data_IF_915100935930
#
_entry.id   IF_915100935930
#
_cell.length_a   1.000
_cell.length_b   1.000
_cell.length_c   1.000
_cell.angle_alpha   90.00
_cell.angle_beta   90.00
_cell.angle_gamma   90.00
#
_symmetry.space_group_name_H-M   'P 1'
#
loop_
_entity.id
_entity.type
_entity.pdbx_description
1 polymer ?
#
# COMPACT_ATOMS: atom_id res chain seq x y z
N UNK A 1 -15.27 21.57 -1.31
CA UNK A 1 -14.77 20.95 0.08
C UNK A 1 -15.84 20.82 0.71
N UNK A 2 -17.02 21.09 0.72
CA UNK A 2 -18.49 20.25 1.36
C UNK A 2 -18.99 19.32 0.42
N UNK A 3 -18.48 18.91 -0.51
CA UNK A 3 -18.66 17.40 -1.12
C UNK A 3 -17.69 16.04 -0.24
N UNK A 4 -16.65 16.84 -0.04
CA UNK A 4 -15.24 15.82 0.54
C UNK A 4 -15.98 15.65 2.22
N UNK A 5 -16.06 16.60 2.58
CA UNK A 5 -16.47 16.59 4.07
C UNK A 5 -17.55 15.39 4.18
N UNK A 6 -18.86 15.74 3.36
CA UNK A 6 -19.84 15.16 3.62
C UNK A 6 -19.69 13.36 3.37
N UNK A 7 -18.68 12.91 1.88
CA UNK A 7 -18.31 11.70 1.89
C UNK A 7 -17.93 11.08 2.48
N UNK A 8 -16.35 11.95 3.27
CA UNK A 8 -15.42 11.36 4.30
C UNK A 8 -16.07 11.53 5.27
N UNK A 9 -17.43 11.99 6.10
CA UNK A 9 -18.44 11.56 7.11
C UNK A 9 -19.02 10.23 6.78
N UNK A 10 -19.32 10.03 5.41
CA UNK A 10 -20.36 9.34 5.24
C UNK A 10 -19.14 7.27 4.70
N UNK A 11 -18.04 7.98 4.24
CA UNK A 11 -17.43 6.64 4.16
C UNK A 11 -16.83 6.34 5.40
N UNK A 12 -16.36 7.45 6.74
CA UNK A 12 -15.95 6.70 8.08
C UNK A 12 -17.48 6.00 8.98
N UNK A 13 -18.84 6.37 8.28
CA UNK A 13 -19.76 5.61 9.20
C UNK A 13 -19.90 4.60 8.49
N UNK A 14 -19.68 3.96 7.23
CA UNK A 14 -19.99 2.95 6.51
C UNK A 14 -18.99 1.67 6.20
N UNK A 15 -17.96 2.33 5.77
CA UNK A 15 -16.75 1.81 5.38
C UNK A 15 -15.53 1.78 6.63
N UNK A 16 -15.23 2.75 6.94
CA UNK A 16 -14.07 2.87 8.09
C UNK A 16 -14.54 3.43 9.32
N UNK A 17 -15.66 2.41 9.76
CA UNK A 17 -16.19 3.11 11.15
C UNK A 17 -15.92 2.39 12.36
N UNK A 18 -16.18 3.45 13.12
CA UNK A 18 -15.84 2.99 14.93
C UNK A 18 -16.74 2.97 15.32
N UNK A 19 -16.56 1.82 16.69
CA UNK A 19 -17.63 1.66 17.61
C UNK A 19 -17.08 2.15 19.13
N UNK A 20 -17.78 1.86 19.95
CA UNK A 20 -17.49 2.46 21.62
C UNK A 20 -16.04 1.65 22.13
N UNK A 21 -15.80 0.26 21.34
CA UNK A 21 -14.81 -0.45 21.75
C UNK A 21 -13.77 -0.15 20.80
N UNK A 22 -13.54 0.08 19.48
CA UNK A 22 -12.58 0.43 18.41
C UNK A 22 -12.95 1.59 17.67
N UNK A 23 -11.46 2.27 17.49
CA UNK A 23 -11.09 3.34 16.72
C UNK A 23 -11.75 3.21 15.23
N UNK A 24 -11.46 1.71 15.04
CA UNK A 24 -11.40 1.41 13.50
C UNK A 24 -12.19 -0.20 13.49
N UNK A 25 -12.96 -0.39 13.22
CA UNK A 25 -13.64 -1.68 13.05
C UNK A 25 -13.41 -2.92 11.87
N UNK A 26 -13.00 -1.33 10.71
CA UNK A 26 -12.31 -2.14 9.77
C UNK A 26 -11.13 -1.72 9.27
N UNK A 27 -10.30 -2.83 8.47
CA UNK A 27 -9.28 -2.31 7.72
C UNK A 27 -9.12 -2.32 6.42
N UNK A 28 -9.11 -1.52 5.24
CA UNK A 28 -9.00 -1.34 3.73
C UNK A 28 -7.66 -1.95 3.77
N UNK A 29 -7.47 -3.37 3.00
CA UNK A 29 -6.75 -3.69 2.06
C UNK A 29 -6.60 -3.34 0.51
N UNK A 30 -5.10 -3.09 0.31
CA UNK A 30 -4.54 -3.03 -0.91
C UNK A 30 -3.40 -2.66 -1.32
N UNK A 31 -2.87 -3.16 -2.76
CA UNK A 31 -1.94 -3.17 -3.16
C UNK A 31 -1.83 -1.93 -4.41
N UNK A 32 -0.76 -0.86 -3.35
CA UNK A 32 -0.53 0.62 -4.34
C UNK A 32 0.35 0.43 -5.11
N UNK A 33 1.38 -0.59 -5.44
CA UNK A 33 2.04 -1.04 -6.52
C UNK A 33 1.58 -1.91 -7.49
N UNK A 34 2.50 -2.52 -8.02
CA UNK A 34 2.93 -3.74 -9.40
C UNK A 34 2.55 -5.10 -9.11
N UNK A 35 2.36 -5.56 -7.35
CA UNK A 35 2.39 -7.29 -6.89
C UNK A 35 3.50 -7.30 -7.53
N UNK A 36 4.94 -6.65 -7.03
CA UNK A 36 5.90 -7.46 -7.78
C UNK A 36 6.54 -7.16 -9.33
N UNK A 37 5.81 -6.40 -10.20
CA UNK A 37 6.35 -6.09 -11.63
C UNK A 37 7.12 -4.93 -11.40
N UNK A 38 8.12 -4.59 -12.06
CA UNK A 38 8.68 -3.52 -12.20
C UNK A 38 7.55 -2.25 -12.93
N UNK A 39 8.03 -1.40 -12.60
CA UNK A 39 7.45 -0.01 -13.23
C UNK A 39 8.17 0.76 -13.46
N UNK A 40 8.73 0.81 -14.84
CA UNK A 40 9.74 1.90 -14.97
C UNK A 40 8.98 3.31 -15.79
N UNK A 41 10.21 4.23 -15.57
CA UNK A 41 9.80 5.48 -15.61
C UNK A 41 9.86 5.55 -17.70
N UNK A 42 10.02 4.66 -18.12
CA UNK A 42 10.49 5.25 -19.74
C UNK A 42 8.80 4.26 -20.05
N UNK A 43 7.85 5.00 -20.37
CA UNK A 43 6.47 4.70 -20.72
C UNK A 43 6.50 3.26 -21.35
N UNK A 44 7.83 3.22 -22.79
CA UNK A 44 7.30 2.29 -23.71
C UNK A 44 7.94 0.45 -23.20
N UNK A 45 8.68 0.90 -22.28
CA UNK A 45 8.71 -0.23 -21.42
C UNK A 45 8.03 -0.75 -20.16
N UNK A 46 6.99 -0.55 -20.29
CA UNK A 46 5.76 -0.92 -19.21
C UNK A 46 5.04 -1.80 -19.99
N UNK A 47 4.92 -1.57 -21.39
CA UNK A 47 4.13 -2.58 -22.50
C UNK A 47 4.98 -4.04 -22.27
N UNK A 48 6.38 -4.01 -21.81
CA UNK A 48 6.90 -5.42 -21.92
C UNK A 48 6.54 -6.61 -21.24
N UNK A 49 6.77 -7.93 -21.31
CA UNK A 49 6.65 -8.80 -21.00
C UNK A 49 7.11 -8.93 -19.56
N UNK A 50 6.22 -9.32 -18.32
CA UNK A 50 6.51 -9.24 -16.57
C UNK A 50 7.21 -7.32 -16.42
N UNK A 51 6.47 -6.54 -16.61
CA UNK A 51 6.49 -4.91 -16.33
C UNK A 51 4.47 -4.86 -16.38
N UNK A 52 4.59 -3.97 -15.68
CA UNK A 52 3.58 -3.22 -15.50
C UNK A 52 3.51 -1.47 -15.14
N UNK A 53 2.40 -0.70 -15.96
CA UNK A 53 1.75 0.40 -15.93
C UNK A 53 1.69 0.88 -14.67
N UNK A 54 1.73 2.01 -13.89
CA UNK A 54 1.19 2.46 -12.74
C UNK A 54 -0.28 2.97 -13.19
N UNK A 55 -1.29 2.56 -12.26
CA UNK A 55 -2.54 2.40 -12.37
C UNK A 55 -3.24 4.28 -12.89
N UNK A 56 -3.88 4.35 -13.43
CA UNK A 56 -4.12 5.77 -13.79
C UNK A 56 -4.99 6.32 -12.73
N UNK A 57 -4.20 7.79 -11.94
CA UNK A 57 -4.34 7.93 -10.61
C UNK A 57 -5.95 8.66 -10.49
N UNK A 58 -6.78 9.22 -12.08
CA UNK A 58 -7.95 9.59 -12.11
C UNK A 58 -8.77 8.35 -13.09
N UNK A 59 -8.67 7.12 -12.56
CA UNK A 59 -9.30 6.33 -13.19
C UNK A 59 -10.23 5.09 -11.87
N UNK A 60 -10.97 4.86 -11.76
CA UNK A 60 -11.94 4.11 -11.04
C UNK A 60 -10.84 2.96 -9.90
N UNK A 61 -9.70 2.29 -10.70
CA UNK A 61 -8.81 1.80 -10.11
C UNK A 61 -7.85 2.59 -8.89
N UNK A 62 -7.51 3.57 -9.22
CA UNK A 62 -6.94 4.25 -8.39
C UNK A 62 -7.39 4.26 -6.77
N UNK A 63 -6.90 3.29 -6.21
CA UNK A 63 -7.47 3.19 -4.30
C UNK A 63 -6.56 3.88 -3.96
N UNK A 64 -5.10 4.56 -4.46
CA UNK A 64 -4.19 5.41 -3.48
C UNK A 64 -4.71 6.60 -3.78
N UNK A 65 -5.89 6.98 -4.38
CA UNK A 65 -6.14 8.32 -4.00
C UNK A 65 -7.56 8.29 -2.90
N UNK A 66 -7.86 7.25 -2.30
CA UNK A 66 -9.01 6.89 -1.33
C UNK A 66 -8.49 7.63 0.06
N UNK A 67 -7.47 7.50 0.41
CA UNK A 67 -6.87 7.96 1.96
C UNK A 67 -6.81 9.46 1.58
N UNK A 68 -5.86 9.80 0.58
CA UNK A 68 -6.17 10.98 0.49
C UNK A 68 -7.15 12.05 0.32
N UNK A 69 -8.04 11.43 -0.55
CA UNK A 69 -10.02 12.31 -0.62
C UNK A 69 -10.30 12.10 0.89
N UNK A 70 -10.47 11.06 1.74
CA UNK A 70 -10.95 10.79 2.71
C UNK A 70 -10.41 11.19 4.25
N UNK A 71 -9.09 11.28 4.31
CA UNK A 71 -7.92 11.84 5.14
C UNK A 71 -8.07 10.70 5.97
N UNK A 72 -7.73 9.41 5.72
CA UNK A 72 -7.35 8.06 6.08
C UNK A 72 -6.05 8.17 6.82
N UNK A 73 -5.58 7.43 7.83
CA UNK A 73 -4.70 6.93 8.04
C UNK A 73 -4.06 5.64 7.12
N UNK A 74 -2.82 6.04 6.36
CA UNK A 74 -2.77 4.80 5.49
C UNK A 74 -1.20 4.44 5.63
N UNK A 75 -1.24 3.24 6.02
CA UNK A 75 0.50 2.66 5.97
C UNK A 75 0.71 1.78 5.03
N UNK A 76 1.89 1.95 4.57
CA UNK A 76 2.49 0.60 3.77
C UNK A 76 3.38 0.15 4.06
N UNK A 77 3.46 -1.60 4.06
CA UNK A 77 4.20 -2.54 4.82
C UNK A 77 4.77 -2.95 3.55
N UNK A 78 6.22 -3.44 3.94
CA UNK A 78 6.83 -4.64 3.07
C UNK A 78 6.50 -5.61 3.25
N UNK A 79 6.32 -6.55 2.65
CA UNK A 79 5.61 -8.16 3.37
C UNK A 79 6.64 -8.88 2.51
N UNK A 80 7.49 -8.77 1.48
CA UNK A 80 8.94 -9.58 0.90
C UNK A 80 9.29 -8.69 -0.17
N UNK A 81 9.97 -9.67 -1.33
CA UNK A 81 10.32 -8.96 -2.27
C UNK A 81 10.52 -10.24 -3.26
N UNK A 82 10.97 -9.72 -4.72
CA UNK A 82 10.96 -10.47 -5.72
C UNK A 82 12.12 -9.61 -6.83
N UNK A 83 13.00 -11.17 -7.37
CA UNK A 83 14.05 -10.28 -8.19
C UNK A 83 13.37 -10.72 -9.70
N UNK A 84 13.30 -9.39 -10.41
CA UNK A 84 13.38 -9.53 -11.81
C UNK A 84 14.46 -9.37 -12.70
N UNK A 85 14.24 -9.57 -13.72
CA UNK A 85 15.30 -8.96 -14.79
C UNK A 85 15.15 -7.95 -15.78
N UNK A 86 15.96 -6.94 -15.27
CA UNK A 86 15.94 -5.21 -15.81
C UNK A 86 15.77 -4.80 -17.42
N UNK A 87 15.27 -4.85 -18.15
CA UNK A 87 15.66 -4.22 -19.46
C UNK A 87 16.45 -2.87 -19.45
N UNK A 88 16.33 -2.63 -18.37
CA UNK A 88 17.01 -1.21 -18.24
C UNK A 88 18.32 -1.57 -17.91
N UNK A 89 18.91 -1.86 -16.95
CA UNK A 89 20.24 -2.51 -16.44
C UNK A 89 21.20 -3.36 -16.85
N UNK A 90 19.86 -4.58 -17.47
CA UNK A 90 20.27 -5.78 -18.05
C UNK A 90 20.97 -6.36 -17.06
N UNK A 91 20.32 -6.09 -15.47
CA UNK A 91 20.98 -7.02 -14.35
C UNK A 91 19.32 -7.71 -13.89
N UNK A 92 19.89 -8.79 -13.04
CA UNK A 92 18.23 -8.99 -11.90
C UNK A 92 19.02 -8.14 -11.12
N UNK A 93 17.51 -7.54 -10.85
CA UNK A 93 17.08 -6.58 -9.54
C UNK A 93 16.27 -7.01 -8.75
N UNK A 94 16.29 -6.09 -7.43
CA UNK A 94 15.52 -7.01 -6.22
C UNK A 94 14.30 -5.20 -6.15
N UNK A 95 12.82 -6.19 -6.28
CA UNK A 95 12.17 -5.31 -5.87
C UNK A 95 11.06 -5.53 -4.19
N UNK A 96 11.37 -4.31 -3.34
CA UNK A 96 9.96 -5.28 -2.50
C UNK A 96 8.70 -5.41 -2.86
N UNK A 97 7.69 -5.90 -2.64
CA UNK A 97 6.39 -6.37 -2.70
C UNK A 97 5.89 -6.11 -1.04
N UNK A 98 5.21 -4.75 -1.44
CA UNK A 98 4.19 -4.15 -0.44
C UNK A 98 2.85 -4.41 0.06
N UNK A 99 2.11 -4.42 0.97
CA UNK A 99 0.44 -3.89 1.11
C UNK A 99 0.29 -2.72 1.59
N UNK A 100 -0.70 -1.93 1.21
CA UNK A 100 -1.19 -0.78 1.99
C UNK A 100 -2.75 -0.91 3.16
N UNK A 101 -2.21 -0.75 4.71
CA UNK A 101 -3.36 -0.95 5.39
C UNK A 101 -3.83 0.08 5.58
N UNK A 102 -5.38 0.23 5.21
CA UNK A 102 -6.08 1.89 5.80
C UNK A 102 -6.41 1.92 6.82
N UNK A 103 -6.85 2.44 8.12
CA UNK A 103 -7.30 2.52 8.75
C UNK A 103 -8.06 3.91 9.12
N UNK A 104 -9.28 3.93 9.76
CA UNK A 104 -10.06 5.36 9.88
C UNK A 104 -9.42 6.68 11.05
N UNK A 105 -9.42 7.55 9.74
CA UNK A 105 -9.06 9.22 10.14
C UNK A 105 -8.60 9.31 11.79
N UNK A 106 -7.55 9.33 12.22
CA UNK A 106 -7.23 9.52 13.64
C UNK A 106 -7.10 8.27 14.17
N UNK A 107 -6.89 7.47 13.58
CA UNK A 107 -6.77 5.46 14.72
C UNK A 107 -5.47 5.43 14.30
N UNK A 108 -4.25 6.16 13.65
CA UNK A 108 -3.20 5.94 13.64
C UNK A 108 -2.02 4.66 14.61
N UNK A 109 -3.05 4.50 16.10
CA UNK A 109 -2.44 3.52 16.45
C UNK A 109 -2.91 2.48 16.83
N UNK A 110 -4.00 1.98 15.60
CA UNK A 110 -4.90 0.75 15.22
C UNK A 110 -3.59 0.22 14.28
N UNK A 111 -3.10 0.57 13.38
CA UNK A 111 -2.23 0.12 12.63
C UNK A 111 -0.68 0.09 12.94
N UNK A 112 -0.42 0.93 13.81
CA UNK A 112 1.08 0.50 14.22
C UNK A 112 0.93 -0.62 15.53
N UNK A 113 -0.05 -0.97 16.32
CA UNK A 113 -0.76 -2.05 16.93
C UNK A 113 -0.23 -3.44 16.10
N UNK A 114 -1.34 -3.26 14.96
CA UNK A 114 -1.15 -4.19 14.25
C UNK A 114 0.01 -4.33 13.86
N UNK A 115 1.05 -3.81 13.19
CA UNK A 115 2.23 -3.84 12.76
C UNK A 115 3.17 -4.61 13.73
N UNK A 116 3.23 -4.40 14.99
CA UNK A 116 4.17 -4.35 16.02
C UNK A 116 3.85 -6.08 16.45
N UNK A 117 2.58 -6.28 16.26
CA UNK A 117 1.59 -7.55 16.44
C UNK A 117 1.99 -8.73 15.04
N UNK A 118 2.17 -8.15 13.81
CA UNK A 118 2.00 -9.00 13.06
C UNK A 118 3.61 -8.98 13.14
N UNK A 119 4.67 -8.41 13.61
CA UNK A 119 6.24 -8.34 13.75
C UNK A 119 6.27 -9.51 14.55
N UNK A 120 5.64 -9.32 16.02
CA UNK A 120 5.84 -9.95 16.60
C UNK A 120 5.49 -11.83 16.45
N UNK A 121 4.39 -11.93 15.85
CA UNK A 121 3.94 -12.83 15.47
C UNK A 121 5.14 -13.47 13.87
N UNK A 122 5.74 -12.93 13.53
CA UNK A 122 6.43 -13.28 12.68
C UNK A 122 6.13 -13.21 11.21
N UNK A 123 5.44 -13.02 11.51
CA UNK A 123 4.01 -12.54 10.16
C UNK A 123 4.93 -11.60 9.19
N UNK A 124 5.67 -10.50 9.59
CA UNK A 124 6.40 -9.06 9.07
C UNK A 124 7.64 -9.27 9.99
N UNK A 125 8.69 -8.54 9.08
CA UNK A 125 10.01 -8.18 9.57
C UNK A 125 10.64 -7.44 9.52
N UNK A 126 11.37 -6.61 9.78
CA UNK A 126 12.26 -5.75 9.71
C UNK A 126 12.70 -5.16 8.56
N UNK A 127 13.13 -4.31 7.61
CA UNK A 127 13.50 -4.20 6.30
C UNK A 127 15.42 -3.79 6.61
N UNK A 128 15.86 -4.18 5.50
CA UNK A 128 17.59 -4.24 5.44
C UNK A 128 17.49 -2.74 4.62
N UNK A 129 18.37 -1.72 4.76
CA UNK A 129 18.80 -0.93 3.53
C UNK A 129 19.84 -0.87 2.50
N UNK A 130 19.97 -1.17 1.40
CA UNK A 130 20.88 -1.19 0.08
C UNK A 130 19.77 -1.98 -0.83
N UNK A 131 20.59 -2.56 -1.91
CA UNK A 131 19.78 -3.37 -3.08
C UNK A 131 18.41 -4.26 -2.41
N UNK A 132 18.53 -4.98 -1.39
CA UNK A 132 17.74 -6.21 -1.20
C UNK A 132 17.07 -5.29 0.13
N UNK A 133 15.80 -5.72 0.62
CA UNK A 133 14.76 -4.90 1.68
C UNK A 133 14.71 -6.10 2.59
N UNK A 134 15.02 -7.60 2.24
CA UNK A 134 14.92 -8.88 3.28
C UNK A 134 16.46 -9.64 2.93
N UNK A 135 16.71 -10.05 3.69
CA UNK A 135 17.93 -10.89 3.56
C UNK A 135 17.63 -12.20 3.64
N UNK A 136 17.90 -13.53 2.46
CA UNK A 136 18.01 -14.77 2.64
C UNK A 136 18.04 -15.62 3.29
#
# INVERSE_FOLDING_TARGET
MQNRTRDAALWHKQVLFSTNSSCSESILLYDIGTSGLPSFREEGLNDSSGAASPVDPRGPESVSTVSSYFGDVDITAPIGQITYQSNLTFQEEVMPVTVNMVAKRGCDLVLFNLINKLVSEGVLSSVNTGKQAFQE
#
